data_IF_768764774489
#
_entry.id   IF_768764774489
#
_cell.length_a   1.000
_cell.length_b   1.000
_cell.length_c   1.000
_cell.angle_alpha   90.00
_cell.angle_beta   90.00
_cell.angle_gamma   90.00
#
_symmetry.space_group_name_H-M   'P 1'
#
loop_
_entity.id
_entity.type
_entity.pdbx_description
1 polymer ?
#
# COMPACT_ATOMS: atom_id res chain seq x y z
N UNK A 1 -65.18 21.24 -23.31
CA UNK A 1 -64.36 22.28 -22.95
C UNK A 1 -64.04 22.31 -21.14
N UNK A 2 -63.14 22.24 -21.10
CA UNK A 2 -62.43 22.07 -19.58
C UNK A 2 -61.48 23.19 -19.56
N UNK A 3 -61.87 24.47 -18.61
CA UNK A 3 -61.36 25.79 -18.18
C UNK A 3 -60.07 25.28 -17.26
N UNK A 4 -59.18 26.04 -17.87
CA UNK A 4 -57.70 25.91 -16.72
C UNK A 4 -57.91 27.13 -16.06
N UNK A 5 -58.07 26.82 -14.66
CA UNK A 5 -57.30 28.06 -13.50
C UNK A 5 -56.40 28.68 -14.02
N UNK A 6 -56.30 29.54 -13.62
CA UNK A 6 -54.90 30.15 -13.32
C UNK A 6 -54.12 30.33 -11.78
N UNK A 7 -52.84 29.67 -11.48
CA UNK A 7 -52.08 29.84 -10.86
C UNK A 7 -51.98 31.20 -9.78
N UNK A 8 -52.31 31.65 -8.82
CA UNK A 8 -51.76 32.56 -8.41
C UNK A 8 -50.09 32.81 -7.75
N UNK A 9 -49.73 33.75 -8.30
CA UNK A 9 -47.91 33.67 -7.54
C UNK A 9 -47.95 34.64 -6.22
N UNK A 10 -47.55 33.83 -5.14
CA UNK A 10 -46.95 34.35 -4.10
C UNK A 10 -45.70 35.54 -3.88
N UNK A 11 -45.90 36.00 -3.16
CA UNK A 11 -44.69 37.39 -3.32
C UNK A 11 -43.42 36.91 -2.42
N UNK A 12 -42.33 36.52 -2.91
CA UNK A 12 -41.42 35.98 -2.19
C UNK A 12 -40.66 37.44 -1.53
N UNK A 13 -41.36 37.14 0.42
CA UNK A 13 -40.52 38.65 1.45
C UNK A 13 -38.91 38.37 1.26
N UNK A 14 -38.28 38.93 0.98
CA UNK A 14 -37.07 39.38 1.35
C UNK A 14 -36.95 39.66 2.72
N UNK A 15 -36.46 38.71 3.79
CA UNK A 15 -36.21 39.25 5.30
C UNK A 15 -34.43 39.75 5.29
N UNK A 16 -33.66 40.64 5.31
CA UNK A 16 -32.21 40.95 5.80
C UNK A 16 -32.17 39.90 6.83
N UNK A 17 -32.03 39.17 7.32
CA UNK A 17 -31.14 38.10 8.28
C UNK A 17 -29.32 38.75 8.01
N UNK A 18 -29.09 39.70 9.31
CA UNK A 18 -28.06 39.72 9.73
C UNK A 18 -27.26 38.25 10.41
N UNK A 19 -26.44 37.60 9.79
CA UNK A 19 -25.90 36.78 10.04
C UNK A 19 -24.42 36.91 10.27
N UNK A 20 -24.32 36.93 11.42
CA UNK A 20 -22.96 37.05 12.65
C UNK A 20 -22.02 36.12 11.48
N UNK A 21 -21.11 36.14 11.72
CA UNK A 21 -20.03 35.15 11.65
C UNK A 21 -19.44 34.75 12.47
N UNK A 22 -19.86 33.58 12.94
CA UNK A 22 -18.98 32.78 13.68
C UNK A 22 -17.64 32.03 13.13
N UNK A 23 -16.81 32.34 13.46
CA UNK A 23 -15.39 31.59 12.92
C UNK A 23 -15.20 30.59 13.73
N UNK A 24 -15.84 29.37 13.45
CA UNK A 24 -15.61 28.20 13.40
C UNK A 24 -13.70 28.10 14.17
N UNK A 25 -13.54 27.72 15.13
CA UNK A 25 -12.17 27.53 14.68
C UNK A 25 -12.21 26.09 14.87
N UNK A 26 -11.42 25.81 13.31
CA UNK A 26 -10.95 24.50 12.98
C UNK A 26 -10.26 23.65 13.77
N UNK A 27 -10.55 22.86 13.93
CA UNK A 27 -10.46 21.46 14.98
C UNK A 27 -8.60 21.38 14.56
N UNK A 28 -7.49 21.86 15.39
CA UNK A 28 -6.18 21.41 14.90
C UNK A 28 -5.97 19.41 15.00
N UNK A 29 -6.83 18.95 15.88
CA UNK A 29 -6.52 17.69 15.68
C UNK A 29 -7.03 16.93 14.56
N UNK A 30 -7.58 17.53 13.38
CA UNK A 30 -7.35 16.90 11.84
C UNK A 30 -6.62 16.99 11.41
N UNK A 31 -5.69 18.38 11.83
CA UNK A 31 -4.38 18.76 10.79
C UNK A 31 -3.09 16.97 11.25
N UNK A 32 -3.42 17.43 12.55
CA UNK A 32 -2.04 16.91 12.86
C UNK A 32 -2.05 14.98 12.15
N UNK A 33 -3.14 14.42 12.43
CA UNK A 33 -3.56 12.97 12.07
C UNK A 33 -2.93 12.73 10.44
N UNK A 34 -3.01 13.75 9.87
CA UNK A 34 -2.13 13.69 8.45
C UNK A 34 -0.34 13.83 8.68
N UNK A 35 -0.27 14.43 9.11
CA UNK A 35 1.31 15.11 9.60
C UNK A 35 2.50 13.44 10.16
N UNK A 36 1.74 12.89 10.83
CA UNK A 36 2.13 11.67 11.20
C UNK A 36 2.09 10.33 10.59
N UNK A 37 1.97 10.65 9.35
CA UNK A 37 2.25 9.40 8.25
C UNK A 37 3.60 9.57 7.93
N UNK A 38 4.41 8.71 8.26
CA UNK A 38 5.95 8.17 8.31
C UNK A 38 6.77 8.27 6.65
N UNK A 39 5.20 8.28 5.93
CA UNK A 39 5.77 8.02 4.26
C UNK A 39 4.80 9.10 4.03
N UNK A 40 5.20 10.40 2.84
CA UNK A 40 4.45 11.36 2.28
C UNK A 40 4.06 10.06 1.33
N UNK A 41 2.50 10.41 1.48
CA UNK A 41 2.03 10.17 -0.33
C UNK A 41 2.18 11.02 -0.88
N UNK A 42 2.70 10.79 -2.37
CA UNK A 42 3.04 11.35 -3.80
C UNK A 42 1.30 11.74 -3.63
N UNK A 43 1.16 12.52 -4.09
CA UNK A 43 -0.48 13.12 -4.70
C UNK A 43 -0.87 12.78 -5.68
N UNK A 44 -2.18 11.91 -5.23
CA UNK A 44 -2.66 10.60 -5.37
C UNK A 44 -3.55 11.36 -6.33
N UNK A 45 -3.98 12.71 -6.29
CA UNK A 45 -4.93 13.25 -7.40
C UNK A 45 -5.50 12.36 -8.62
N UNK A 46 -4.54 11.77 -9.73
CA UNK A 46 -4.71 10.90 -10.26
C UNK A 46 -5.07 10.04 -10.20
N UNK A 47 -6.51 9.75 -10.92
CA UNK A 47 -7.25 8.46 -10.70
C UNK A 47 -6.49 7.57 -11.41
N UNK A 48 -5.94 6.51 -10.37
CA UNK A 48 -5.04 5.26 -11.24
C UNK A 48 -6.56 4.34 -11.40
N UNK A 49 -5.96 4.19 -13.10
CA UNK A 49 -7.20 3.15 -13.69
C UNK A 49 -7.03 1.69 -12.80
N UNK A 50 -8.34 1.49 -12.26
CA UNK A 50 -8.97 0.28 -11.31
C UNK A 50 -8.36 -1.12 -12.78
N UNK A 51 -7.64 -1.16 -13.12
CA UNK A 51 -7.08 -2.45 -13.93
C UNK A 51 -7.81 -3.79 -13.20
N UNK A 52 -8.76 -4.07 -13.05
CA UNK A 52 -9.21 -5.76 -12.53
C UNK A 52 -8.83 -6.45 -13.53
N UNK A 53 -8.37 -6.58 -14.32
CA UNK A 53 -8.20 -7.84 -15.30
C UNK A 53 -6.45 -7.92 -15.20
N UNK A 54 -6.07 -6.56 -14.75
CA UNK A 54 -4.42 -7.49 -13.94
C UNK A 54 -4.09 -8.70 -13.38
N UNK A 55 -5.73 -8.85 -12.23
CA UNK A 55 -4.91 -10.28 -11.80
C UNK A 55 -5.79 -11.42 -12.35
N UNK A 56 -4.77 -11.56 -12.81
CA UNK A 56 -4.85 -13.28 -13.26
C UNK A 56 -4.19 -14.77 -12.92
N UNK A 57 -4.68 -15.51 -12.71
CA UNK A 57 -3.40 -16.62 -12.21
C UNK A 57 -2.27 -16.90 -13.57
N UNK A 58 -1.06 -16.67 -13.07
CA UNK A 58 -0.26 -17.20 -13.47
C UNK A 58 0.55 -18.37 -13.44
N UNK A 59 0.99 -19.32 -14.35
CA UNK A 59 1.86 -20.27 -13.90
C UNK A 59 3.35 -19.87 -13.88
N UNK A 60 4.03 -20.73 -13.00
CA UNK A 60 5.30 -20.26 -11.93
C UNK A 60 6.34 -20.56 -13.17
N UNK A 61 6.33 -21.77 -14.34
CA UNK A 61 7.24 -22.02 -15.22
C UNK A 61 8.27 -21.27 -16.14
N UNK A 62 7.49 -20.29 -16.59
CA UNK A 62 8.36 -19.32 -17.31
C UNK A 62 8.84 -18.33 -16.27
N UNK A 63 8.94 -18.45 -14.96
CA UNK A 63 9.65 -17.62 -13.86
C UNK A 63 10.87 -18.03 -13.50
N UNK A 64 10.48 -19.59 -13.20
CA UNK A 64 11.53 -20.12 -12.25
C UNK A 64 11.68 -21.82 -12.94
N UNK A 65 12.66 -22.01 -12.56
CA UNK A 65 13.22 -23.63 -13.28
C UNK A 65 12.43 -24.46 -11.92
N UNK A 66 12.31 -24.38 -10.71
CA UNK A 66 11.35 -25.20 -9.94
C UNK A 66 10.92 -24.10 -8.87
N UNK A 67 10.28 -25.40 -7.73
CA UNK A 67 9.44 -24.47 -6.77
C UNK A 67 10.02 -24.77 -5.21
N UNK A 68 11.04 -25.48 -5.16
CA UNK A 68 11.43 -26.12 -4.17
C UNK A 68 11.11 -26.13 -3.02
N UNK A 69 11.65 -24.51 -2.71
CA UNK A 69 11.38 -23.82 -1.19
C UNK A 69 10.29 -22.49 -1.54
N UNK A 70 9.41 -22.95 -2.58
CA UNK A 70 8.55 -22.12 -2.65
C UNK A 70 8.89 -21.07 -3.81
N UNK A 71 8.11 -20.36 -4.64
CA UNK A 71 8.44 -19.00 -5.42
C UNK A 71 7.58 -17.83 -5.24
N UNK A 72 7.60 -16.65 -4.80
CA UNK A 72 7.05 -15.73 -5.28
C UNK A 72 7.47 -14.95 -6.38
N UNK A 73 6.70 -14.43 -7.23
CA UNK A 73 6.74 -13.57 -8.18
C UNK A 73 5.74 -12.03 -7.71
N UNK A 74 6.67 -10.92 -8.19
CA UNK A 74 5.97 -9.57 -8.28
C UNK A 74 6.08 -8.92 -9.13
N UNK A 75 5.05 -8.59 -9.80
CA UNK A 75 4.74 -8.17 -11.15
C UNK A 75 4.21 -6.38 -10.61
N UNK A 76 5.71 -6.05 -10.73
CA UNK A 76 5.46 -4.57 -10.94
C UNK A 76 4.53 -3.45 -11.57
N UNK A 77 4.27 -4.27 -13.09
CA UNK A 77 3.03 -3.51 -13.65
C UNK A 77 1.85 -3.58 -13.07
N UNK A 78 1.50 -4.95 -12.77
CA UNK A 78 0.13 -5.32 -12.24
C UNK A 78 -0.13 -4.84 -10.81
N UNK A 79 0.93 -4.51 -10.17
CA UNK A 79 1.20 -4.57 -8.56
C UNK A 79 0.39 -5.35 -8.04
N UNK A 80 0.74 -7.03 -8.48
CA UNK A 80 0.56 -7.91 -7.51
C UNK A 80 1.64 -9.17 -7.31
N UNK A 81 1.80 -10.00 -6.38
CA UNK A 81 2.49 -10.73 -5.90
C UNK A 81 1.80 -12.11 -6.30
N UNK A 82 2.20 -12.88 -6.64
CA UNK A 82 2.21 -14.28 -6.91
C UNK A 82 2.56 -15.33 -6.01
N UNK A 83 2.22 -16.43 -5.23
CA UNK A 83 3.22 -17.33 -4.39
C UNK A 83 2.84 -18.89 -4.61
N UNK A 84 3.30 -19.68 -5.30
CA UNK A 84 3.32 -20.97 -5.06
C UNK A 84 3.97 -21.74 -4.16
N UNK A 85 3.91 -22.62 -3.15
CA UNK A 85 4.15 -23.79 -2.47
C UNK A 85 4.91 -24.21 -3.52
N UNK A 86 5.92 -25.18 -2.25
CA UNK A 86 6.85 -26.13 -2.83
C UNK A 86 6.31 -27.26 -3.78
N UNK A 87 5.48 -27.99 -2.96
CA UNK A 87 4.79 -28.69 -3.87
C UNK A 87 3.61 -28.63 -4.67
N UNK A 88 3.33 -27.18 -4.87
CA UNK A 88 2.83 -26.78 -5.94
C UNK A 88 1.42 -26.95 -5.48
N UNK A 89 0.92 -26.93 -4.37
CA UNK A 89 -0.64 -27.62 -4.19
C UNK A 89 -1.16 -26.20 -3.47
N UNK A 90 -0.67 -25.52 -2.92
CA UNK A 90 -1.17 -23.89 -2.85
C UNK A 90 -0.55 -22.83 -3.98
N UNK A 91 -1.75 -22.17 -4.39
CA UNK A 91 -1.14 -20.83 -4.99
C UNK A 91 -2.24 -19.67 -4.37
N UNK A 92 -1.23 -18.32 -4.12
CA UNK A 92 -1.78 -17.26 -3.86
C UNK A 92 -1.45 -16.16 -4.15
N UNK A 93 -2.22 -15.14 -4.82
CA UNK A 93 -2.58 -13.98 -5.33
C UNK A 93 -2.95 -12.70 -4.49
N UNK A 94 -1.71 -11.78 -3.90
CA UNK A 94 -2.13 -10.98 -3.50
C UNK A 94 -1.59 -9.14 -4.34
N UNK A 95 -3.09 -7.85 -3.84
CA UNK A 95 -2.01 -7.05 -4.09
C UNK A 95 -1.15 -6.57 -3.57
N UNK A 96 -0.45 -5.58 -3.78
CA UNK A 96 0.43 -4.94 -3.42
C UNK A 96 0.87 -3.78 -3.92
N UNK A 97 1.24 -2.87 -2.64
CA UNK A 97 2.26 -1.57 -2.91
C UNK A 97 3.95 -2.06 -4.10
N UNK A 98 4.25 -1.04 -4.43
CA UNK A 98 5.27 -1.49 -5.29
C UNK A 98 6.09 0.12 -5.12
N UNK A 99 7.17 0.54 -5.54
CA UNK A 99 8.46 1.58 -5.39
C UNK A 99 7.52 2.75 -6.51
N UNK A 100 7.45 4.13 -5.71
CA UNK A 100 6.79 5.06 -6.06
C UNK A 100 7.93 5.32 -8.11
N UNK A 101 8.86 5.03 -7.59
CA UNK A 101 9.55 5.65 -8.80
C UNK A 101 10.45 4.76 -9.40
N UNK A 102 10.98 4.77 -10.76
CA UNK A 102 12.06 3.94 -11.35
C UNK A 102 13.15 3.48 -10.63
N UNK A 103 14.07 4.82 -10.08
CA UNK A 103 15.30 4.66 -9.44
C UNK A 103 15.35 4.17 -7.98
N UNK A 104 13.84 3.55 -7.62
CA UNK A 104 13.60 3.12 -5.97
C UNK A 104 13.14 1.75 -6.33
N UNK A 105 13.33 1.35 -8.06
CA UNK A 105 12.88 -0.01 -7.97
C UNK A 105 14.26 -0.83 -8.03
N UNK A 106 14.01 -2.21 -7.99
CA UNK A 106 15.17 -2.94 -8.39
C UNK A 106 14.25 -4.79 -8.69
N UNK A 107 14.62 -5.28 -9.76
CA UNK A 107 14.02 -5.82 -10.60
C UNK A 107 15.15 -7.02 -10.36
N UNK A 108 14.85 -8.19 -10.76
CA UNK A 108 15.62 -9.42 -10.87
C UNK A 108 15.23 -10.47 -9.94
N UNK A 109 16.42 -11.63 -9.42
CA UNK A 109 15.82 -12.56 -8.40
C UNK A 109 16.83 -12.04 -7.39
N UNK A 110 16.12 -12.76 -5.91
CA UNK A 110 16.48 -12.54 -4.87
C UNK A 110 16.00 -13.90 -3.83
N UNK A 111 16.22 -13.86 -2.67
CA UNK A 111 15.53 -14.91 -2.01
C UNK A 111 15.26 -14.02 -0.63
N UNK A 112 14.21 -14.94 0.38
CA UNK A 112 13.82 -14.63 1.53
C UNK A 112 15.05 -14.95 1.90
N UNK A 113 15.70 -14.24 3.16
CA UNK A 113 16.62 -14.67 4.19
C UNK A 113 16.39 -14.31 5.43
N UNK A 114 15.40 -13.93 5.98
CA UNK A 114 14.73 -13.70 7.01
C UNK A 114 13.06 -13.45 7.46
N UNK A 115 12.80 -13.82 8.11
CA UNK A 115 11.59 -13.83 8.54
C UNK A 115 11.08 -12.93 10.47
N UNK A 116 10.42 -12.11 10.14
CA UNK A 116 10.14 -11.21 11.24
C UNK A 116 8.75 -11.32 11.66
N UNK A 117 8.37 -11.67 12.61
CA UNK A 117 6.74 -11.15 13.28
C UNK A 117 6.90 -10.25 13.97
N UNK A 118 6.10 -8.72 13.79
CA UNK A 118 6.89 -7.59 14.52
C UNK A 118 7.79 -7.51 14.28
N UNK A 119 8.26 -6.89 13.22
CA UNK A 119 9.35 -6.24 12.76
C UNK A 119 8.88 -4.81 13.74
N UNK A 120 10.44 -4.47 13.69
CA UNK A 120 11.18 -2.87 14.04
C UNK A 120 11.13 -2.10 12.44
N UNK A 121 10.88 -0.91 12.51
CA UNK A 121 11.42 -0.08 11.52
C UNK A 121 12.44 1.30 11.36
N UNK A 122 13.40 1.83 10.78
CA UNK A 122 14.28 2.62 10.84
C UNK A 122 14.45 2.82 9.49
N UNK A 123 14.58 4.16 8.91
CA UNK A 123 14.40 4.85 7.78
C UNK A 123 15.90 4.40 7.26
N UNK A 124 16.80 4.00 6.43
CA UNK A 124 17.86 3.97 5.65
C UNK A 124 17.93 5.41 5.61
N UNK A 125 19.49 5.23 5.65
CA UNK A 125 20.80 6.97 5.36
C UNK A 125 19.84 7.55 4.37
N UNK A 126 19.30 7.07 3.07
CA UNK A 126 18.82 7.56 1.75
C UNK A 126 17.41 8.00 1.83
N UNK A 127 16.64 7.46 2.79
CA UNK A 127 15.52 8.06 3.21
C UNK A 127 15.28 9.27 4.46
N UNK A 128 16.57 9.31 5.34
CA UNK A 128 16.74 10.24 6.80
C UNK A 128 17.41 11.51 5.80
N UNK A 129 17.80 11.29 4.83
CA UNK A 129 18.14 12.43 3.88
C UNK A 129 17.44 13.05 3.20
N UNK A 130 16.69 12.36 2.55
CA UNK A 130 15.33 13.10 1.80
C UNK A 130 14.17 13.57 3.35
N UNK A 131 13.96 12.57 4.04
CA UNK A 131 12.96 13.50 4.78
C UNK A 131 13.54 13.17 6.41
N UNK A 132 14.68 14.65 6.66
CA UNK A 132 15.22 14.51 8.13
C UNK A 132 14.19 14.38 9.13
N UNK A 133 12.93 15.00 9.66
CA UNK A 133 12.03 15.03 10.00
C UNK A 133 11.82 13.44 10.73
N UNK A 134 11.91 12.44 9.27
CA UNK A 134 10.89 11.16 10.38
C UNK A 134 11.87 10.43 11.30
N UNK A 135 11.17 10.12 11.73
CA UNK A 135 11.91 9.47 13.64
C UNK A 135 12.98 8.17 13.10
N UNK A 136 14.10 7.72 14.16
CA UNK A 136 14.97 7.34 13.54
C UNK A 136 15.04 6.02 14.28
N UNK A 137 13.97 5.03 14.81
CA UNK A 137 13.18 4.24 14.99
C UNK A 137 11.91 4.08 15.45
N UNK A 138 11.02 3.42 15.03
CA UNK A 138 9.75 2.79 15.19
C UNK A 138 9.54 1.37 15.69
N UNK A 139 8.74 1.44 17.03
CA UNK A 139 8.87 -0.06 17.36
C UNK A 139 7.80 -0.58 16.82
N UNK A 140 7.87 -2.02 17.24
CA UNK A 140 6.63 -3.21 16.74
C UNK A 140 5.14 -2.53 17.20
N UNK A 141 4.19 -2.38 16.32
CA UNK A 141 2.73 -2.20 16.83
C UNK A 141 2.23 -1.90 15.27
N UNK A 142 0.98 -0.92 15.96
CA UNK A 142 -0.56 -0.60 15.04
C UNK A 142 0.63 0.34 14.09
N UNK A 143 1.39 1.66 14.37
CA UNK A 143 1.53 2.48 13.93
C UNK A 143 2.91 2.72 12.69
N UNK A 144 3.73 1.25 12.68
CA UNK A 144 4.76 0.74 12.15
C UNK A 144 4.40 0.46 10.46
N UNK A 145 5.55 1.58 9.89
CA UNK A 145 5.21 1.13 8.51
C UNK A 145 5.43 -0.50 7.83
N UNK A 146 6.26 -1.24 8.43
CA UNK A 146 6.37 -2.46 7.86
C UNK A 146 4.89 -3.72 8.67
N UNK A 147 4.11 -2.73 9.38
CA UNK A 147 2.87 -3.65 9.72
C UNK A 147 3.17 -4.74 10.58
N UNK A 148 2.77 -6.14 10.03
CA UNK A 148 2.53 -7.04 11.58
C UNK A 148 3.45 -8.01 11.37
N UNK A 149 4.39 -8.17 9.94
CA UNK A 149 5.42 -9.28 9.12
C UNK A 149 6.13 -8.61 8.25
N UNK A 150 7.26 -8.89 8.49
CA UNK A 150 8.24 -8.79 7.56
C UNK A 150 9.06 -10.12 6.57
N UNK A 151 9.46 -10.66 5.15
CA UNK A 151 10.05 -11.40 4.90
C UNK A 151 11.40 -10.18 4.16
N UNK A 152 12.47 -10.44 4.75
CA UNK A 152 13.96 -9.89 4.57
C UNK A 152 14.54 -10.41 3.26
N UNK A 153 14.58 -9.97 2.22
CA UNK A 153 15.33 -10.61 1.02
C UNK A 153 16.70 -9.99 0.87
N UNK A 154 17.52 -11.30 0.54
CA UNK A 154 19.07 -10.75 -0.09
C UNK A 154 19.67 -9.80 -0.28
N UNK A 155 18.77 -8.77 -0.81
CA UNK A 155 18.75 -7.40 -1.08
C UNK A 155 18.97 -6.98 -0.15
N UNK A 156 19.88 -5.58 0.02
CA UNK A 156 19.71 -4.85 0.83
C UNK A 156 18.90 -4.01 0.98
N UNK A 157 18.45 -3.76 2.08
CA UNK A 157 16.92 -3.15 3.30
C UNK A 157 15.91 -3.57 2.14
N UNK A 158 16.14 -4.66 1.38
CA UNK A 158 14.61 -4.95 0.47
C UNK A 158 13.49 -5.93 1.49
N UNK A 159 12.20 -5.73 1.39
CA UNK A 159 11.79 -6.35 1.88
C UNK A 159 9.93 -6.36 1.68
N UNK A 160 9.43 -7.76 1.98
CA UNK A 160 7.88 -7.95 1.64
C UNK A 160 7.17 -7.98 2.91
N UNK A 161 6.52 -7.22 3.34
CA UNK A 161 5.74 -6.79 4.40
C UNK A 161 4.57 -6.04 4.42
N UNK A 162 3.81 -6.06 5.88
CA UNK A 162 2.66 -5.63 5.74
C UNK A 162 2.27 -4.12 5.92
N UNK A 163 1.52 -3.87 5.92
CA UNK A 163 1.39 -2.01 6.30
C UNK A 163 0.56 -1.25 7.57
N UNK A 164 0.26 -0.30 7.94
CA UNK A 164 0.05 0.40 8.70
C UNK A 164 -1.30 1.20 8.01
N UNK A 165 -0.80 1.54 6.86
CA UNK A 165 -1.39 2.58 5.45
C UNK A 165 -2.10 1.85 4.92
N UNK A 166 -3.33 1.10 4.75
CA UNK A 166 -3.37 0.32 3.66
C UNK A 166 -3.82 1.10 2.24
N UNK A 167 -4.37 2.47 2.45
CA UNK A 167 -4.36 2.98 1.07
C UNK A 167 -3.37 3.19 0.37
N UNK A 168 -2.02 2.38 0.30
CA UNK A 168 -0.92 2.13 -0.21
C UNK A 168 -0.91 1.37 -1.10
N UNK A 169 -1.95 -0.04 -0.57
CA UNK A 169 -1.94 -1.21 -1.42
C UNK A 169 -2.77 -1.08 -2.51
N UNK A 170 -2.06 -1.30 -4.08
CA UNK A 170 -2.74 -1.19 -5.52
C UNK A 170 -1.70 -0.42 -6.02
N UNK A 171 -0.99 0.36 -5.10
CA UNK A 171 -0.40 1.88 -6.02
C UNK A 171 1.18 1.72 -5.63
N UNK A 172 1.97 3.01 -6.80
CA UNK A 172 3.26 2.74 -6.62
C UNK A 172 3.33 4.37 -5.52
N UNK A 173 3.86 3.50 -4.24
CA UNK A 173 4.14 4.58 -2.73
C UNK A 173 5.04 4.15 -2.14
N UNK A 174 6.02 2.86 -2.30
CA UNK A 174 6.82 2.72 -1.64
C UNK A 174 8.46 2.82 -2.15
N UNK A 175 9.09 3.12 -1.42
CA UNK A 175 10.30 3.39 -1.05
C UNK A 175 11.07 2.59 -1.45
N UNK A 176 10.98 1.46 -2.04
CA UNK A 176 11.73 0.04 -2.77
C UNK A 176 10.94 -0.91 -2.11
N UNK A 177 10.13 -1.21 -1.36
CA UNK A 177 9.61 -2.55 -0.65
C UNK A 177 8.31 -2.86 -1.34
N UNK A 178 7.94 -4.14 -0.91
CA UNK A 178 6.77 -4.49 -1.73
C UNK A 178 5.75 -4.63 0.09
N UNK A 179 4.79 -3.60 -0.33
CA UNK A 179 3.65 -3.49 0.73
C UNK A 179 2.44 -4.45 0.72
N UNK A 180 1.81 -5.26 1.77
CA UNK A 180 0.57 -6.25 1.50
C UNK A 180 -0.08 -5.71 2.65
N UNK A 181 -1.69 -6.09 2.72
CA UNK A 181 -2.20 -6.07 3.64
C UNK A 181 -1.90 -6.76 4.89
N UNK A 182 -2.10 -6.53 6.11
CA UNK A 182 -1.28 -6.87 7.33
C UNK A 182 -1.77 -8.96 7.34
N UNK A 183 -3.16 -9.10 7.00
CA UNK A 183 -3.70 -10.41 6.60
C UNK A 183 -2.79 -11.07 5.59
N UNK A 184 -2.54 -10.44 4.48
CA UNK A 184 -2.09 -11.12 3.37
C UNK A 184 -0.11 -11.43 3.50
N UNK A 185 0.22 -10.59 4.42
CA UNK A 185 1.35 -10.82 4.56
C UNK A 185 1.31 -11.95 6.14
N UNK A 186 0.55 -12.35 6.87
CA UNK A 186 0.47 -13.13 7.68
C UNK A 186 0.14 -14.30 7.31
N UNK A 187 -0.97 -14.86 5.91
CA UNK A 187 -0.67 -15.57 5.29
C UNK A 187 0.68 -15.97 4.39
N UNK A 188 0.98 -15.01 4.18
CA UNK A 188 2.06 -15.72 3.16
C UNK A 188 3.62 -15.93 4.22
N UNK A 189 3.87 -15.00 5.49
CA UNK A 189 5.10 -15.93 6.22
C UNK A 189 4.55 -17.09 6.68
N UNK A 190 3.48 -17.59 7.02
CA UNK A 190 3.05 -18.45 7.00
C UNK A 190 3.29 -20.03 6.03
N UNK A 191 3.14 -19.25 5.01
CA UNK A 191 3.72 -20.17 3.39
C UNK A 191 5.49 -19.74 3.22
N UNK A 192 5.87 -19.01 3.31
CA UNK A 192 7.36 -18.70 2.80
C UNK A 192 8.36 -19.09 3.84
N UNK A 193 9.24 -19.73 3.70
CA UNK A 193 10.58 -19.77 3.99
C UNK A 193 11.91 -19.56 3.80
N UNK A 194 12.98 -19.04 4.98
CA UNK A 194 14.07 -19.03 4.10
C UNK A 194 14.31 -19.35 3.38
N UNK A 195 15.11 -19.17 2.03
CA UNK A 195 15.06 -19.48 0.84
C UNK A 195 13.99 -19.98 -0.05
N UNK A 196 12.98 -19.28 0.32
CA UNK A 196 11.91 -19.25 -0.99
C UNK A 196 12.85 -18.38 -1.56
N UNK A 197 12.44 -18.39 -3.12
CA UNK A 197 12.72 -17.62 -4.53
C UNK A 197 11.87 -16.41 -4.35
N UNK A 198 12.39 -15.71 -5.17
CA UNK A 198 11.76 -14.23 -5.06
C UNK A 198 12.16 -13.37 -6.32
N UNK A 199 11.36 -13.18 -7.52
CA UNK A 199 11.45 -12.69 -8.66
C UNK A 199 10.89 -11.46 -8.89
N UNK A 200 10.98 -10.18 -8.87
CA UNK A 200 10.79 -8.58 -9.37
C UNK A 200 10.56 -8.53 -10.90
N UNK A 201 9.88 -8.48 -11.48
CA UNK A 201 9.85 -8.04 -12.53
C UNK A 201 8.74 -6.76 -12.86
#
# INVERSE_FOLDING_TARGET
MAKSKPMKRRPFMVGLGASALTLSAGNPALAQSLADSTEIEADISHSVPRNISSFRTLDWRPYFTNTQNGAILVDLTSRALHFWSANQSIYRLYPTSVPMSEDLTRRGRTEVVRRVEGPDWSPTPAMKERNPEWPDYVPPGPDNPLGTHALYLSWQFYRIHGTHDTRKIGRRSSNGCIGLYNEHIAELYNLARIGTQVLLI
#
